data_IF_041589151094
#
_entry.id   IF_041589151094
#
_cell.length_a   1.000
_cell.length_b   1.000
_cell.length_c   1.000
_cell.angle_alpha   90.00
_cell.angle_beta   90.00
_cell.angle_gamma   90.00
#
_symmetry.space_group_name_H-M   'P 1'
#
loop_
_entity.id
_entity.type
_entity.pdbx_description
1 polymer ?
#
# COMPACT_ATOMS: atom_id res chain seq x y z
N UNK A 1 -9.34 -8.31 -29.38
CA UNK A 1 -8.92 -9.31 -28.56
C UNK A 1 -8.88 -8.89 -26.90
N UNK A 2 -9.06 -9.66 -25.71
CA UNK A 2 -9.47 -8.90 -24.67
C UNK A 2 -8.39 -8.57 -24.28
N UNK A 3 -7.79 -7.31 -23.58
CA UNK A 3 -6.84 -6.93 -23.38
C UNK A 3 -6.59 -7.25 -21.56
N UNK A 4 -6.87 -8.64 -21.42
CA UNK A 4 -6.81 -8.73 -20.22
C UNK A 4 -5.52 -9.38 -19.46
N UNK A 5 -5.17 -8.80 -17.85
CA UNK A 5 -3.54 -8.90 -17.74
C UNK A 5 -3.64 -10.70 -17.09
N UNK A 6 -2.50 -11.51 -17.18
CA UNK A 6 -2.07 -12.46 -16.79
C UNK A 6 -2.02 -12.25 -15.64
N UNK A 7 -1.71 -14.00 -14.78
CA UNK A 7 -1.07 -14.32 -13.48
C UNK A 7 0.44 -13.69 -13.53
N UNK A 8 1.33 -13.56 -14.12
CA UNK A 8 2.50 -12.69 -14.12
C UNK A 8 2.42 -11.00 -13.97
N UNK A 9 1.67 -10.38 -14.38
CA UNK A 9 1.07 -9.09 -14.17
C UNK A 9 0.55 -8.47 -12.94
N UNK A 10 -0.30 -9.68 -12.59
CA UNK A 10 -1.58 -9.59 -11.15
C UNK A 10 -0.50 -9.99 -9.89
N UNK A 11 0.57 -10.75 -10.10
CA UNK A 11 1.94 -11.10 -9.16
C UNK A 11 2.58 -10.18 -8.77
N UNK A 12 3.20 -9.33 -10.04
CA UNK A 12 3.59 -7.90 -10.28
C UNK A 12 2.85 -6.82 -9.33
N UNK A 13 1.97 -6.76 -9.60
CA UNK A 13 1.07 -5.54 -9.08
C UNK A 13 0.71 -6.17 -7.42
N UNK A 14 0.55 -7.27 -7.27
CA UNK A 14 0.83 -6.92 -5.36
C UNK A 14 1.86 -7.12 -4.58
N UNK A 15 3.02 -7.40 -5.62
CA UNK A 15 4.72 -7.02 -5.20
C UNK A 15 4.40 -5.79 -4.86
N UNK A 16 4.24 -4.89 -6.17
CA UNK A 16 5.17 -3.42 -6.62
C UNK A 16 3.72 -2.07 -5.58
N UNK A 17 3.09 -2.97 -5.65
CA UNK A 17 1.78 -2.13 -4.59
C UNK A 17 2.14 -1.98 -3.02
N UNK A 18 2.56 -3.48 -2.77
CA UNK A 18 3.61 -3.20 -1.21
C UNK A 18 5.20 -2.67 -1.28
N UNK A 19 5.73 -2.94 -1.70
CA UNK A 19 7.23 -2.27 -2.28
C UNK A 19 6.68 -1.40 -2.85
N UNK A 20 6.44 -0.68 -2.19
CA UNK A 20 6.87 1.22 -2.27
C UNK A 20 8.28 1.59 -1.36
N UNK A 21 8.05 3.11 -0.88
CA UNK A 21 8.91 3.67 -0.36
C UNK A 21 9.24 3.44 1.21
N UNK A 22 8.60 2.37 1.69
CA UNK A 22 9.03 2.10 3.24
C UNK A 22 9.62 1.22 4.00
N UNK A 23 10.23 0.07 2.77
CA UNK A 23 11.50 -0.58 2.53
C UNK A 23 12.80 0.19 3.12
N UNK A 24 12.94 1.18 2.41
CA UNK A 24 14.03 2.28 2.30
C UNK A 24 14.52 2.54 3.33
N UNK A 25 12.92 3.09 4.13
CA UNK A 25 13.16 3.78 5.50
C UNK A 25 13.10 3.18 6.78
N UNK A 26 11.74 2.11 7.05
CA UNK A 26 11.75 1.32 7.50
C UNK A 26 13.12 0.53 8.52
N UNK A 27 14.31 0.86 8.47
CA UNK A 27 15.25 0.09 8.93
C UNK A 27 15.91 1.16 10.23
N UNK A 28 15.92 2.70 9.76
CA UNK A 28 16.20 3.87 10.50
C UNK A 28 14.75 3.53 11.44
N UNK A 29 14.03 3.83 11.44
CA UNK A 29 12.48 3.55 12.12
C UNK A 29 12.43 2.40 13.09
N UNK A 30 12.89 1.54 12.84
CA UNK A 30 12.66 -0.15 13.51
C UNK A 30 14.60 0.06 14.35
N UNK A 31 15.80 1.05 14.07
CA UNK A 31 16.65 0.54 14.60
C UNK A 31 16.61 0.76 16.11
N UNK A 32 15.86 1.84 17.14
CA UNK A 32 15.60 1.92 18.15
C UNK A 32 14.96 0.45 19.15
N UNK A 33 14.32 -0.08 17.84
CA UNK A 33 14.03 -1.62 18.57
C UNK A 33 14.97 -2.52 18.12
N UNK A 34 15.76 -2.84 17.73
CA UNK A 34 16.81 -3.58 17.93
C UNK A 34 16.20 -4.71 17.04
N UNK A 35 16.36 -6.04 18.06
CA UNK A 35 15.98 -7.46 17.52
C UNK A 35 14.36 -7.85 17.81
N UNK A 36 13.90 -7.01 19.03
CA UNK A 36 12.54 -6.84 18.14
C UNK A 36 11.67 -6.51 17.16
N UNK A 37 12.17 -5.95 16.24
CA UNK A 37 11.84 -5.13 15.22
C UNK A 37 11.54 -6.79 14.53
N UNK A 38 12.39 -7.81 14.34
CA UNK A 38 12.53 -8.91 13.76
C UNK A 38 11.24 -9.67 13.84
N UNK A 39 10.64 -9.53 15.03
CA UNK A 39 10.00 -10.15 15.80
C UNK A 39 8.21 -10.18 15.42
N UNK A 40 8.21 -7.81 15.37
CA UNK A 40 7.47 -7.31 14.30
C UNK A 40 7.31 -7.68 12.98
N UNK A 41 8.45 -7.90 12.52
CA UNK A 41 8.31 -8.18 10.79
C UNK A 41 7.88 -9.53 10.84
N UNK A 42 8.05 -10.12 11.49
CA UNK A 42 6.95 -11.94 11.38
C UNK A 42 5.60 -11.56 12.16
N UNK A 43 4.76 -10.64 12.93
CA UNK A 43 3.96 -10.64 13.13
C UNK A 43 3.07 -10.37 12.32
N UNK A 44 3.78 -8.96 11.60
CA UNK A 44 2.95 -7.82 10.95
C UNK A 44 3.04 -9.07 9.39
N UNK A 45 4.15 -9.67 9.11
CA UNK A 45 3.92 -10.69 7.78
C UNK A 45 2.84 -11.94 8.24
N UNK A 46 2.69 -12.32 9.29
CA UNK A 46 1.72 -13.66 9.50
C UNK A 46 0.32 -12.88 9.51
N UNK A 47 -0.11 -11.93 10.20
CA UNK A 47 -1.22 -10.87 10.26
C UNK A 47 -0.97 -10.43 8.44
N UNK A 48 -0.40 -9.89 7.18
CA UNK A 48 -0.47 -9.37 6.02
C UNK A 48 -0.90 -11.04 5.50
N UNK A 49 -0.68 -11.72 5.77
CA UNK A 49 -0.90 -13.32 4.79
C UNK A 49 -2.11 -13.75 5.60
N UNK A 50 -2.91 -13.73 6.81
CA UNK A 50 -3.85 -14.15 6.80
C UNK A 50 -4.93 -12.98 6.48
N UNK A 51 -4.67 -12.02 6.37
CA UNK A 51 -5.52 -11.05 5.70
C UNK A 51 -5.61 -11.31 3.60
N UNK A 52 -4.38 -11.46 3.29
CA UNK A 52 -4.09 -12.37 2.18
C UNK A 52 -5.17 -13.46 1.81
N UNK A 53 -4.84 -14.28 2.74
CA UNK A 53 -6.20 -15.40 2.39
C UNK A 53 -7.74 -14.76 2.50
N UNK A 54 -7.94 -13.81 3.60
CA UNK A 54 -9.20 -13.67 3.83
C UNK A 54 -9.88 -12.72 1.93
N UNK A 55 -8.97 -11.61 1.70
CA UNK A 55 -9.23 -11.12 -0.20
C UNK A 55 -9.21 -12.51 -1.18
N UNK A 56 -7.73 -13.00 -0.95
CA UNK A 56 -7.71 -14.40 -1.76
C UNK A 56 -9.28 -15.03 -1.92
N UNK A 57 -9.95 -15.75 -0.80
CA UNK A 57 -10.98 -16.39 -0.43
C UNK A 57 -12.34 -15.46 -0.61
N UNK A 58 -12.13 -14.20 -0.60
CA UNK A 58 -13.21 -13.62 -0.90
C UNK A 58 -13.45 -12.89 -2.73
N UNK A 59 -12.15 -12.90 -3.17
CA UNK A 59 -12.55 -12.69 -4.73
C UNK A 59 -12.56 -13.96 -5.17
N UNK A 60 -12.13 -14.74 -4.82
CA UNK A 60 -12.29 -16.38 -5.56
C UNK A 60 -13.75 -16.61 -5.39
N UNK A 61 -14.60 -15.96 -4.46
CA UNK A 61 -15.94 -15.98 -4.72
C UNK A 61 -16.84 -14.71 -5.68
N UNK A 62 -16.31 -13.72 -5.78
CA UNK A 62 -16.86 -12.56 -5.96
C UNK A 62 -15.78 -11.79 -6.59
N UNK A 63 -15.17 -12.22 -7.97
CA UNK A 63 -14.48 -11.59 -8.55
C UNK A 63 -14.85 -10.70 -9.28
N UNK A 64 -15.21 -9.75 -8.97
CA UNK A 64 -16.20 -8.42 -9.60
C UNK A 64 -14.82 -7.30 -9.17
N UNK A 65 -15.21 -6.43 -10.31
CA UNK A 65 -14.48 -5.09 -10.60
C UNK A 65 -14.43 -4.09 -9.16
N UNK A 66 -13.60 -3.85 -8.26
CA UNK A 66 -14.10 -2.61 -7.23
C UNK A 66 -13.53 -3.14 -6.18
N UNK A 67 -12.64 -4.17 -6.09
CA UNK A 67 -11.80 -4.77 -4.48
C UNK A 67 -12.77 -4.70 -3.61
N UNK A 68 -12.32 -3.90 -2.19
CA UNK A 68 -13.01 -4.60 -1.04
C UNK A 68 -14.52 -4.07 -0.88
N UNK A 69 -15.01 -3.31 -1.62
CA UNK A 69 -16.39 -2.47 -1.26
C UNK A 69 -17.51 -4.05 -2.35
N UNK A 70 -16.90 -4.72 -3.26
CA UNK A 70 -17.56 -5.67 -3.50
C UNK A 70 -18.09 -6.61 -2.52
N UNK A 71 -17.20 -7.10 -2.06
CA UNK A 71 -17.00 -8.17 -0.48
C UNK A 71 -17.94 -7.78 0.27
N UNK A 72 -18.21 -6.57 0.68
CA UNK A 72 -19.00 -6.07 1.81
C UNK A 72 -20.25 -5.64 1.21
N UNK A 73 -20.34 -5.57 -0.23
CA UNK A 73 -21.86 -5.17 -0.68
C UNK A 73 -22.14 -6.46 -0.73
N UNK A 74 -22.07 -7.32 -0.84
CA UNK A 74 -22.35 -9.51 -0.94
C UNK A 74 -22.82 -9.40 0.29
N UNK A 75 -22.34 -8.69 1.32
CA UNK A 75 -22.75 -9.58 2.72
C UNK A 75 -23.26 -8.09 3.68
N UNK A 76 -23.48 -7.04 3.35
CA UNK A 76 -23.56 -5.88 4.47
C UNK A 76 -24.44 -4.95 3.70
N UNK A 77 -24.74 -5.05 2.25
CA UNK A 77 -25.57 -4.04 1.16
C UNK A 77 -24.55 -2.68 0.81
N UNK A 78 -26.11 -2.17 0.02
CA UNK A 78 -24.82 -1.05 -0.45
C UNK A 78 -24.61 0.22 0.36
N UNK A 79 -25.05 0.54 1.68
CA UNK A 79 -25.18 1.22 2.25
C UNK A 79 -23.32 1.36 2.96
N UNK A 80 -23.47 0.03 3.43
CA UNK A 80 -21.44 -0.22 3.65
C UNK A 80 -20.97 -0.46 2.96
N UNK A 81 -21.15 -0.72 1.48
CA UNK A 81 -20.47 -0.92 0.63
C UNK A 81 -20.20 0.31 0.19
N UNK A 82 -20.85 1.05 -0.07
CA UNK A 82 -20.07 2.99 -0.60
C UNK A 82 -19.19 3.32 0.01
N UNK A 83 -19.41 3.20 1.69
CA UNK A 83 -18.66 3.77 2.99
C UNK A 83 -17.12 3.51 2.66
N UNK A 84 -17.03 1.82 2.84
CA UNK A 84 -15.89 1.33 2.18
C UNK A 84 -15.03 1.41 1.17
N UNK A 85 -15.70 1.46 -0.10
CA UNK A 85 -15.48 1.61 -1.26
C UNK A 85 -15.02 3.12 -1.40
N UNK A 86 -15.73 4.05 -1.20
CA UNK A 86 -15.60 5.37 -0.86
C UNK A 86 -13.67 5.89 0.12
N UNK A 87 -13.71 5.27 1.27
CA UNK A 87 -12.58 5.30 2.18
C UNK A 87 -11.24 4.88 1.45
N UNK A 88 -11.32 3.72 0.28
CA UNK A 88 -10.59 3.12 0.06
C UNK A 88 -10.13 3.85 -1.29
N UNK A 89 -11.05 4.20 -2.12
CA UNK A 89 -10.97 4.96 -3.16
C UNK A 89 -9.98 6.33 -2.49
N UNK A 90 -10.77 6.96 -1.70
CA UNK A 90 -10.16 8.56 -0.97
C UNK A 90 -8.55 8.34 -0.73
N UNK A 91 -8.71 7.33 0.48
CA UNK A 91 -6.80 6.94 1.03
C UNK A 91 -5.96 6.37 -0.23
N UNK A 92 -6.54 5.93 -1.40
CA UNK A 92 -5.27 5.27 -2.09
C UNK A 92 -4.92 6.42 -3.22
N UNK A 93 -5.39 7.90 -3.51
CA UNK A 93 -5.16 8.93 -4.23
C UNK A 93 -4.50 9.63 -3.17
N UNK A 94 -5.15 9.69 -1.98
CA UNK A 94 -4.10 10.70 -0.67
C UNK A 94 -2.58 10.23 -0.33
N UNK A 95 -3.05 8.86 -0.13
CA UNK A 95 -1.52 8.53 0.13
C UNK A 95 -0.27 8.21 -0.57
N UNK A 96 -0.94 8.00 -2.12
CA UNK A 96 0.07 8.07 -3.33
C UNK A 96 0.98 9.57 -2.98
N UNK A 97 0.19 10.50 -2.51
CA UNK A 97 0.84 11.73 -2.79
C UNK A 97 2.05 11.45 -2.05
N UNK A 98 2.25 10.74 -0.46
CA UNK A 98 3.46 10.71 0.39
C UNK A 98 4.76 9.84 -0.70
N UNK A 99 4.16 8.57 -1.76
CA UNK A 99 4.78 7.77 -2.66
C UNK A 99 5.76 8.69 -4.07
N UNK A 100 5.21 9.80 -3.77
CA UNK A 100 5.35 11.02 -5.35
C UNK A 100 6.42 11.66 -4.39
N UNK A 101 6.21 12.35 -3.12
CA UNK A 101 7.16 12.90 -2.37
C UNK A 101 8.26 12.36 -2.39
N UNK A 102 8.29 11.15 -1.84
CA UNK A 102 9.35 10.60 -0.95
C UNK A 102 10.48 9.76 -2.71
N UNK A 103 9.05 9.52 -3.31
CA UNK A 103 10.57 9.17 -4.88
C UNK A 103 11.42 10.47 -5.54
N UNK A 104 10.66 11.34 -5.23
CA UNK A 104 11.39 12.62 -6.04
C UNK A 104 12.75 13.07 -4.86
N UNK A 105 12.51 12.52 -3.54
CA UNK A 105 12.93 12.86 -2.36
C UNK A 105 14.24 12.27 -2.71
N UNK A 106 14.32 11.10 -3.14
CA UNK A 106 15.43 9.85 -3.61
C UNK A 106 16.59 10.10 -4.67
N UNK A 107 16.01 11.41 -5.78
CA UNK A 107 16.91 12.50 -7.22
C UNK A 107 17.75 13.26 -6.02
N UNK A 108 17.72 13.76 -4.56
CA UNK A 108 18.02 14.65 -4.25
C UNK A 108 19.48 14.66 -4.50
N UNK A 109 20.39 13.81 -4.28
CA UNK A 109 21.96 13.54 -4.82
C UNK A 109 22.72 14.19 -5.82
N UNK A 110 21.53 14.26 -6.90
CA UNK A 110 21.53 14.54 -8.07
C UNK A 110 21.74 16.08 -8.20
N UNK A 111 20.71 16.48 -7.67
CA UNK A 111 19.84 17.97 -7.65
C UNK A 111 20.69 19.03 -6.64
N UNK A 112 21.48 18.14 -5.84
CA UNK A 112 21.80 19.54 -4.23
C UNK A 112 20.62 19.98 -4.05
N UNK A 113 21.27 21.29 -3.91
CA UNK A 113 20.27 22.31 -3.54
C UNK A 113 18.86 22.53 -4.38
N UNK A 114 19.67 22.59 -5.97
CA UNK A 114 18.31 23.21 -6.96
C UNK A 114 17.17 22.12 -6.84
N UNK A 115 17.14 21.10 -6.19
CA UNK A 115 15.67 20.08 -6.11
C UNK A 115 15.18 20.66 -5.08
N UNK A 116 15.29 21.74 -4.61
CA UNK A 116 13.88 22.46 -3.56
C UNK A 116 13.14 23.54 -4.94
N UNK A 117 13.83 23.86 -5.95
CA UNK A 117 13.25 25.61 -6.53
C UNK A 117 12.14 23.82 -7.18
N UNK A 118 13.16 22.51 -8.21
CA UNK A 118 12.51 22.03 -9.40
C UNK A 118 11.13 21.08 -8.49
N UNK A 119 11.62 20.68 -7.26
CA UNK A 119 10.64 19.26 -6.12
C UNK A 119 9.56 18.97 -7.38
N UNK A 120 8.29 20.80 -6.81
CA UNK A 120 6.92 20.48 -7.28
C UNK A 120 7.19 19.74 -9.02
N UNK A 121 7.88 20.60 -9.60
CA UNK A 121 7.86 20.28 -10.79
C UNK A 121 8.31 19.01 -11.14
N UNK A 122 9.30 18.49 -10.56
CA UNK A 122 9.35 16.66 -10.94
C UNK A 122 8.32 16.00 -10.36
N UNK A 123 7.58 16.33 -8.87
CA UNK A 123 6.91 15.59 -8.21
C UNK A 123 5.63 15.83 -9.38
N UNK A 124 4.98 16.36 -9.66
CA UNK A 124 3.73 16.62 -10.93
C UNK A 124 3.92 15.97 -12.56
N UNK A 125 5.35 15.93 -12.84
CA UNK A 125 5.77 15.63 -14.26
C UNK A 125 5.90 14.26 -14.17
N UNK A 126 6.06 13.66 -12.75
CA UNK A 126 6.50 12.25 -12.36
C UNK A 126 4.70 11.79 -12.74
N UNK A 127 4.12 12.38 -11.85
CA UNK A 127 3.10 11.66 -11.33
C UNK A 127 1.97 11.69 -13.24
N UNK A 128 2.35 13.17 -13.83
CA UNK A 128 1.49 13.56 -14.97
C UNK A 128 2.12 11.98 -16.03
N UNK A 129 3.50 11.31 -15.94
CA UNK A 129 3.61 10.66 -16.77
C UNK A 129 2.91 9.38 -16.53
N UNK A 130 2.98 9.32 -15.01
CA UNK A 130 2.14 7.36 -14.52
C UNK A 130 0.63 7.37 -14.88
N UNK A 131 -0.04 9.29 -14.58
CA UNK A 131 -1.41 9.08 -14.98
C UNK A 131 -1.38 8.74 -16.35
N UNK A 132 -0.43 9.24 -17.58
CA UNK A 132 -0.74 9.16 -18.78
C UNK A 132 -0.72 7.81 -18.79
N UNK A 133 -0.08 7.05 -18.46
CA UNK A 133 0.70 5.43 -18.36
C UNK A 133 -0.87 4.44 -18.58
N UNK A 134 -1.25 5.40 -17.29
CA UNK A 134 -2.51 3.93 -16.56
C UNK A 134 -3.68 4.51 -17.55
N UNK A 135 -3.80 5.79 -18.23
CA UNK A 135 -4.99 6.15 -19.01
C UNK A 135 -4.51 5.59 -20.64
N UNK A 136 -3.60 4.65 -20.77
CA UNK A 136 -2.96 3.92 -21.95
C UNK A 136 -4.06 2.62 -21.94
N UNK A 137 -4.69 2.09 -20.58
CA UNK A 137 -5.04 0.69 -20.38
C UNK A 137 -4.42 -0.04 -19.68
N UNK A 138 -4.99 -1.34 -19.22
CA UNK A 138 -4.96 -1.74 -17.88
C UNK A 138 -4.00 -2.94 -18.28
N UNK A 139 -3.67 -3.66 -19.88
CA UNK A 139 -2.85 -4.35 -20.07
C UNK A 139 -1.51 -3.07 -20.07
N UNK A 140 -1.22 -2.23 -20.53
CA UNK A 140 -0.09 -1.39 -21.14
C UNK A 140 0.58 -1.17 -19.25
N UNK A 141 0.00 -0.52 -18.26
CA UNK A 141 -0.02 -0.30 -16.72
C UNK A 141 0.79 -1.67 -16.38
N UNK A 142 0.28 -2.93 -16.68
CA UNK A 142 0.21 -4.37 -15.82
C UNK A 142 1.61 -4.95 -16.64
N UNK A 143 2.13 -4.36 -17.98
CA UNK A 143 3.31 -4.81 -18.71
C UNK A 143 4.79 -4.17 -17.79
N UNK A 144 4.49 -2.30 -17.62
CA UNK A 144 5.19 -1.47 -16.71
C UNK A 144 5.85 -2.05 -15.82
N UNK A 145 4.25 -2.54 -14.73
CA UNK A 145 4.73 -3.16 -13.51
C UNK A 145 5.29 -4.13 -13.74
N UNK A 146 4.88 -5.42 -14.36
CA UNK A 146 6.09 -6.32 -14.22
C UNK A 146 7.26 -6.32 -14.79
N UNK A 147 7.73 -5.09 -15.66
CA UNK A 147 9.12 -5.16 -15.37
C UNK A 147 9.72 -4.04 -14.62
N UNK A 148 9.21 -3.42 -13.99
CA UNK A 148 9.08 -2.64 -12.70
C UNK A 148 9.47 -3.54 -11.76
N UNK A 149 8.94 -4.47 -11.33
CA UNK A 149 9.01 -5.34 -10.55
C UNK A 149 9.67 -6.53 -10.27
N UNK A 150 10.12 -6.98 -11.50
CA UNK A 150 11.51 -7.65 -11.88
C UNK A 150 12.44 -6.91 -11.35
N UNK A 151 12.58 -5.78 -11.80
CA UNK A 151 14.17 -4.73 -11.13
C UNK A 151 13.87 -4.81 -9.65
N UNK A 152 12.79 -4.88 -8.96
CA UNK A 152 12.55 -4.36 -7.77
C UNK A 152 13.00 -5.67 -6.67
N UNK A 153 12.78 -6.83 -7.45
CA UNK A 153 12.98 -8.01 -6.60
C UNK A 153 14.24 -8.48 -6.68
N UNK A 154 14.76 -8.41 -7.43
CA UNK A 154 16.36 -8.24 -8.01
C UNK A 154 17.03 -7.56 -6.96
N UNK A 155 16.93 -6.67 -7.07
CA UNK A 155 18.01 -5.33 -5.78
C UNK A 155 17.58 -5.48 -4.60
N UNK A 156 15.92 -5.58 -4.15
CA UNK A 156 15.83 -6.16 -2.82
C UNK A 156 16.68 -7.62 -2.33
N UNK A 157 16.86 -8.30 -2.90
CA UNK A 157 17.48 -9.58 -2.73
C UNK A 157 19.36 -9.55 -3.26
N UNK A 158 19.64 -8.74 -3.96
CA UNK A 158 21.39 -8.56 -4.29
C UNK A 158 21.96 -8.08 -2.70
N UNK A 159 21.49 -6.83 -2.61
CA UNK A 159 22.03 -6.18 -1.65
C UNK A 159 21.66 -6.76 -0.35
N UNK A 160 20.68 -7.10 0.00
CA UNK A 160 20.82 -7.60 1.55
C UNK A 160 21.63 -9.07 1.80
N UNK A 161 21.50 -9.72 0.62
CA UNK A 161 22.76 -11.04 0.34
C UNK A 161 23.61 -10.48 0.32
N UNK A 162 24.28 -9.55 -0.04
CA UNK A 162 25.76 -8.64 -0.04
C UNK A 162 25.88 -8.66 1.70
N UNK A 163 25.16 -7.79 1.85
CA UNK A 163 25.32 -7.23 3.78
C UNK A 163 25.05 -8.10 4.67
N UNK A 164 24.56 -9.60 4.39
CA UNK A 164 24.74 -10.49 5.38
C UNK A 164 26.18 -11.16 5.28
N UNK A 165 26.90 -10.92 4.37
CA UNK A 165 28.36 -10.77 4.49
C UNK A 165 29.33 -9.95 5.28
N UNK A 166 28.73 -9.27 6.05
CA UNK A 166 29.66 -8.35 7.24
C UNK A 166 28.78 -8.26 8.23
N UNK A 167 27.45 -9.26 8.44
CA UNK A 167 27.07 -9.58 9.26
C UNK A 167 27.44 -9.58 10.79
N UNK A 168 26.94 -8.39 11.83
CA UNK A 168 27.58 -8.31 13.10
C UNK A 168 26.64 -8.33 13.68
N UNK A 169 26.23 -8.81 14.65
CA UNK A 169 24.67 -9.02 15.58
C UNK A 169 25.10 -8.35 16.71
N UNK A 170 26.05 -7.46 16.89
CA UNK A 170 26.63 -6.63 18.02
C UNK A 170 25.62 -5.08 17.44
N UNK A 171 25.39 -5.13 15.81
CA UNK A 171 25.15 -4.19 15.67
C UNK A 171 23.34 -3.70 15.60
N UNK A 172 22.92 -4.93 16.39
CA UNK A 172 21.24 -4.64 17.15
C UNK A 172 21.47 -4.34 18.36
N UNK A 173 21.23 -2.49 18.30
CA UNK A 173 20.95 -2.11 19.62
C UNK A 173 19.74 -1.64 20.01
N UNK A 174 19.32 -2.00 21.22
CA UNK A 174 17.60 -1.44 21.46
C UNK A 174 18.05 -0.26 22.44
N UNK A 175 17.20 0.89 22.17
CA UNK A 175 17.36 1.91 22.75
C UNK A 175 16.36 2.12 24.41
N UNK A 176 17.18 2.96 24.87
CA UNK A 176 16.78 3.06 26.38
C UNK A 176 15.38 3.04 27.13
N UNK A 177 15.10 4.04 25.83
CA UNK A 177 13.54 4.60 25.61
C UNK A 177 12.79 3.50 25.58
N UNK A 178 13.31 2.40 25.08
CA UNK A 178 12.19 1.55 24.24
C UNK A 178 12.39 0.38 25.44
N UNK A 179 13.54 0.03 26.27
CA UNK A 179 13.51 -0.65 27.41
C UNK A 179 13.16 -0.25 28.23
N UNK A 180 12.02 0.93 28.61
CA UNK A 180 10.88 1.30 29.68
C UNK A 180 10.17 1.24 29.31
N UNK A 181 9.65 0.51 27.92
CA UNK A 181 8.22 0.23 27.81
C UNK A 181 8.16 -1.50 27.95
N UNK A 182 7.18 -1.68 28.28
CA UNK A 182 6.59 -3.48 28.37
C UNK A 182 6.73 -3.87 26.99
N UNK A 183 7.38 -5.32 26.80
CA UNK A 183 7.25 -5.76 25.99
C UNK A 183 5.79 -5.99 24.85
N UNK A 184 4.81 -5.78 25.22
CA UNK A 184 3.31 -5.88 24.61
C UNK A 184 3.89 -4.46 23.55
N UNK A 185 3.94 -3.76 24.79
CA UNK A 185 4.10 -1.93 24.02
C UNK A 185 5.32 -1.94 22.49
N UNK A 186 6.31 -2.57 22.73
CA UNK A 186 7.20 -2.70 21.88
C UNK A 186 6.75 -2.85 20.83
N UNK A 187 6.29 -4.19 21.15
CA UNK A 187 5.84 -4.99 19.98
C UNK A 187 4.66 -4.11 19.38
N UNK A 188 3.81 -3.96 19.81
CA UNK A 188 2.83 -3.43 19.14
C UNK A 188 3.25 -1.93 18.17
N UNK A 189 4.20 -1.31 18.68
CA UNK A 189 4.99 -0.01 18.23
C UNK A 189 5.30 -0.23 16.83
N UNK A 190 6.37 -1.07 17.20
CA UNK A 190 7.12 -1.30 15.94
C UNK A 190 6.26 -2.77 14.71
N UNK A 191 5.24 -3.22 15.11
CA UNK A 191 4.38 -4.11 14.47
C UNK A 191 3.46 -2.96 13.20
N UNK A 192 3.34 -2.02 14.17
CA UNK A 192 2.43 -0.55 13.76
C UNK A 192 3.40 -0.10 12.41
N UNK A 193 4.87 -0.04 12.76
CA UNK A 193 5.73 0.67 11.45
C UNK A 193 5.58 -0.20 10.14
N UNK A 194 6.09 -1.71 10.93
CA UNK A 194 5.81 -2.61 9.53
C UNK A 194 4.73 -2.94 9.05
N UNK A 195 3.44 -3.18 9.76
CA UNK A 195 2.63 -3.14 8.79
C UNK A 195 2.16 -1.97 7.67
N UNK A 196 2.94 -0.49 7.78
CA UNK A 196 2.71 0.28 6.69
C UNK A 196 3.04 -0.24 5.06
N UNK A 197 4.28 -1.36 5.33
CA UNK A 197 4.84 -2.18 4.35
C UNK A 197 3.79 -3.15 3.37
N UNK A 198 3.15 -3.86 4.28
CA UNK A 198 2.19 -4.54 3.75
C UNK A 198 0.89 -4.27 3.36
N UNK A 199 0.20 -3.04 3.39
CA UNK A 199 -0.62 -2.08 2.79
C UNK A 199 -0.71 -2.61 1.20
N UNK A 200 -1.91 -2.54 0.90
CA UNK A 200 -1.91 -2.45 -1.03
C UNK A 200 -1.85 -4.35 -1.32
N UNK A 201 -1.76 -5.41 -0.30
CA UNK A 201 -1.58 -6.66 -0.37
C UNK A 201 -3.73 -6.95 -1.12
N UNK A 202 -3.97 -6.56 -1.22
CA UNK A 202 -5.58 -6.68 -1.95
C UNK A 202 -5.68 -6.06 -2.97
N UNK A 203 -5.06 -5.10 -3.30
CA UNK A 203 -4.77 -4.10 -4.59
C UNK A 203 -5.29 -4.56 -6.07
N UNK A 204 -4.85 -5.84 -6.60
CA UNK A 204 -4.77 -6.73 -7.62
C UNK A 204 -6.24 -7.15 -7.61
N UNK A 205 -7.19 -7.10 -6.49
CA UNK A 205 -8.59 -7.35 -6.63
C UNK A 205 -9.44 -6.23 -7.25
N UNK A 206 -8.92 -5.15 -7.39
CA UNK A 206 -9.59 -3.83 -7.78
C UNK A 206 -9.64 -4.24 -9.10
N UNK A 207 -8.93 -4.61 -10.11
CA UNK A 207 -9.11 -4.85 -11.84
C UNK A 207 -9.85 -6.07 -11.72
N UNK A 208 -10.30 -6.72 -11.03
CA UNK A 208 -10.83 -8.36 -10.86
C UNK A 208 -11.34 -8.75 -12.61
N UNK A 209 -12.54 -7.72 -12.92
CA UNK A 209 -12.94 -7.93 -14.08
C UNK A 209 -12.00 -7.57 -15.70
N UNK A 210 -10.65 -7.27 -15.21
CA UNK A 210 -9.42 -7.06 -16.39
C UNK A 210 -8.26 -8.33 -16.27
N UNK A 211 -8.37 -9.15 -15.30
CA UNK A 211 -7.96 -10.20 -15.33
C UNK A 211 -8.64 -11.60 -15.93
N UNK A 212 -7.17 -12.53 -16.25
CA UNK A 212 -7.42 -13.65 -16.57
C UNK A 212 -8.36 -14.54 -15.67
N UNK A 213 -9.34 -15.48 -15.98
CA UNK A 213 -9.73 -16.32 -15.08
C UNK A 213 -9.38 -15.42 -13.39
N UNK A 214 -10.64 -14.61 -12.91
CA UNK A 214 -9.99 -14.11 -11.50
C UNK A 214 -9.99 -14.76 -10.41
N UNK A 215 -11.00 -15.61 -10.27
CA UNK A 215 -10.91 -16.17 -9.55
C UNK A 215 -10.11 -17.44 -9.20
N UNK A 216 -9.02 -17.63 -9.74
CA UNK A 216 -8.43 -18.17 -9.46
C UNK A 216 -6.96 -17.99 -9.83
N UNK A 217 -6.69 -16.72 -10.55
CA UNK A 217 -5.42 -16.12 -10.53
C UNK A 217 -4.87 -14.92 -9.15
N UNK A 218 -6.47 -13.84 -9.34
CA UNK A 218 -5.72 -13.18 -8.21
C UNK A 218 -5.81 -13.63 -6.86
N UNK A 219 -6.16 -14.92 -6.57
CA UNK A 219 -6.33 -15.38 -4.96
C UNK A 219 -4.64 -16.06 -5.25
N UNK A 220 -4.25 -17.02 -5.87
CA UNK A 220 -2.78 -17.17 -5.67
C UNK A 220 -1.86 -15.94 -5.95
N UNK A 221 -1.79 -14.98 -6.49
CA UNK A 221 -1.00 -14.12 -6.81
C UNK A 221 -0.60 -13.34 -5.68
N UNK A 222 -2.30 -12.73 -4.70
CA UNK A 222 -2.43 -11.98 -3.87
C UNK A 222 -1.59 -12.78 -2.67
N UNK A 223 -1.73 -14.21 -2.43
CA UNK A 223 -1.28 -15.03 -1.18
C UNK A 223 0.53 -15.15 -1.14
N UNK A 224 0.30 -15.17 -2.84
CA UNK A 224 2.01 -15.80 -2.82
C UNK A 224 2.87 -14.65 -2.83
N UNK A 225 2.16 -13.85 -3.63
CA UNK A 225 2.76 -11.74 -3.81
C UNK A 225 3.12 -11.80 -1.75
N UNK A 226 2.37 -11.50 -0.87
CA UNK A 226 2.38 -11.24 0.01
C UNK A 226 3.26 -12.02 0.47
N UNK A 227 3.80 -13.23 0.78
CA UNK A 227 4.39 -14.27 1.45
C UNK A 227 5.73 -13.79 0.93
N UNK A 228 5.83 -13.73 -0.35
CA UNK A 228 7.18 -13.40 -1.21
C UNK A 228 7.70 -11.75 -0.68
N UNK A 229 6.73 -11.05 -0.36
CA UNK A 229 7.13 -9.54 0.31
C UNK A 229 7.34 -9.94 1.53
N UNK A 230 6.76 -10.47 2.48
CA UNK A 230 6.82 -10.48 3.79
C UNK A 230 8.32 -11.22 3.80
N UNK A 231 9.11 -12.19 3.24
CA UNK A 231 10.15 -12.89 3.07
C UNK A 231 11.16 -11.97 2.87
N UNK A 232 11.08 -10.97 1.69
CA UNK A 232 11.62 -9.84 0.85
C UNK A 232 11.63 -8.97 2.44
N UNK A 233 10.97 -8.42 3.01
CA UNK A 233 11.20 -7.10 4.02
C UNK A 233 11.76 -7.75 5.46
N UNK A 234 11.42 -9.08 5.63
CA UNK A 234 12.04 -9.32 6.51
C UNK A 234 13.90 -9.67 6.45
N UNK A 235 14.38 -10.23 5.37
CA UNK A 235 15.46 -10.13 4.69
C UNK A 235 16.00 -9.03 4.77
N UNK A 236 15.63 -8.07 3.84
CA UNK A 236 15.89 -6.46 4.33
C UNK A 236 16.25 -5.92 5.61
N UNK A 237 15.50 -6.02 6.67
CA UNK A 237 15.85 -5.40 7.50
C UNK A 237 16.66 -6.36 8.58
N UNK A 238 16.63 -7.57 8.60
CA UNK A 238 17.80 -8.63 9.47
C UNK A 238 19.09 -8.08 8.80
N UNK A 239 19.57 -7.87 7.64
CA UNK A 239 20.54 -7.91 7.02
C UNK A 239 21.02 -6.16 6.94
N UNK A 240 20.45 -5.59 6.77
CA UNK A 240 20.60 -3.61 6.77
C UNK A 240 20.96 -3.37 8.63
N UNK A 241 20.34 -4.08 9.45
CA UNK A 241 20.15 -3.90 10.93
C UNK A 241 21.53 -4.60 11.45
N UNK A 242 21.71 -5.40 11.09
CA UNK A 242 23.05 -6.98 10.71
C UNK A 242 24.24 -5.67 10.55
N UNK A 243 24.23 -4.97 9.57
CA UNK A 243 25.39 -4.37 9.07
C UNK A 243 25.66 -3.30 9.35
N UNK A 244 24.75 -2.36 9.88
CA UNK A 244 24.92 -0.68 10.44
C UNK A 244 24.82 -0.77 12.02
N UNK A 245 25.56 -0.50 12.50
CA UNK A 245 25.65 -0.11 14.13
C UNK A 245 24.06 0.59 14.38
N UNK A 246 23.11 -0.09 15.37
CA UNK A 246 21.89 0.63 15.50
C UNK A 246 21.94 2.11 15.73
N UNK A 247 22.75 2.65 16.61
CA UNK A 247 22.68 4.04 16.72
C UNK A 247 23.00 4.95 15.89
N UNK A 248 23.47 4.69 14.28
CA UNK A 248 24.01 5.43 13.84
C UNK A 248 22.95 4.96 12.28
N UNK A 249 22.36 4.03 12.22
CA UNK A 249 21.21 3.44 11.77
C UNK A 249 20.03 4.48 12.14
N UNK A 250 19.44 5.15 13.08
CA UNK A 250 18.60 5.45 13.79
C UNK A 250 18.67 7.06 13.20
N UNK A 251 20.22 7.32 13.37
CA UNK A 251 20.33 8.73 12.80
C UNK A 251 20.66 9.23 11.12
N UNK A 252 20.59 7.74 9.64
CA UNK A 252 20.59 7.68 8.71
C UNK A 252 19.51 8.47 7.98
N UNK A 253 20.09 8.98 7.08
CA UNK A 253 18.97 9.64 6.08
C UNK A 253 18.75 8.90 4.98
N UNK A 254 19.44 7.50 4.61
CA UNK A 254 19.05 6.76 3.20
C UNK A 254 20.30 5.01 3.83
N UNK A 255 19.97 4.64 4.69
CA UNK A 255 20.43 3.36 5.17
C UNK A 255 20.88 2.43 4.05
N UNK A 256 20.24 2.30 2.92
CA UNK A 256 20.72 1.48 1.85
C UNK A 256 21.91 2.13 1.49
N UNK A 257 22.03 3.37 1.26
CA UNK A 257 23.14 3.97 0.72
C UNK A 257 24.13 3.85 1.60
N UNK A 258 24.15 4.12 2.97
CA UNK A 258 24.60 3.48 3.89
C UNK A 258 25.53 2.34 4.16
N UNK A 259 24.79 1.08 3.84
CA UNK A 259 25.05 -0.41 3.43
C UNK A 259 25.71 -0.34 2.55
N UNK A 260 25.64 0.28 1.48
CA UNK A 260 26.51 0.03 0.14
C UNK A 260 28.00 0.73 0.76
N UNK A 261 27.62 2.27 0.60
CA UNK A 261 29.24 2.80 1.20
C UNK A 261 30.28 1.70 2.04
N UNK A 262 29.66 1.00 2.75
CA UNK A 262 29.90 -0.12 3.77
C UNK A 262 30.38 -1.06 3.40
N UNK A 263 29.72 -1.67 2.46
CA UNK A 263 30.00 -3.01 1.52
C UNK A 263 31.21 -2.61 0.42
N UNK A 264 31.33 -1.67 -0.32
CA UNK A 264 31.61 -1.15 -1.76
C UNK A 264 32.24 0.14 -1.64
N UNK A 265 33.23 0.52 -2.32
CA UNK A 265 34.14 1.68 -2.24
C UNK A 265 33.70 2.43 -3.91
N UNK A 266 33.59 3.62 -3.85
CA UNK A 266 33.02 4.18 -4.87
C UNK A 266 31.63 4.93 -4.95
N UNK A 267 31.25 5.44 -5.92
CA UNK A 267 30.30 6.68 -5.78
C UNK A 267 28.08 5.74 -6.17
N UNK A 268 28.10 4.31 -5.69
CA UNK A 268 27.43 3.42 -5.88
C UNK A 268 25.87 3.89 -5.27
N UNK A 269 26.20 4.64 -4.28
CA UNK A 269 24.90 5.80 -3.62
C UNK A 269 24.14 6.42 -4.53
N UNK A 270 24.80 6.79 -6.03
CA UNK A 270 23.80 7.29 -6.65
C UNK A 270 22.53 6.53 -7.38
N UNK A 271 23.30 5.36 -7.72
CA UNK A 271 22.44 4.04 -8.14
C UNK A 271 21.34 3.63 -7.53
N UNK A 272 21.80 3.39 -5.78
CA UNK A 272 20.69 3.08 -4.68
C UNK A 272 19.35 4.44 -5.09
N UNK A 273 19.74 5.62 -5.22
CA UNK A 273 19.28 6.86 -4.93
C UNK A 273 17.93 6.52 -6.58
N UNK A 274 18.54 6.33 -7.40
CA UNK A 274 17.90 5.94 -8.86
C UNK A 274 17.18 4.77 -8.65
N UNK A 275 17.58 3.18 -7.86
CA UNK A 275 16.86 2.10 -8.08
C UNK A 275 15.67 2.36 -6.88
N UNK A 276 15.72 3.48 -5.76
CA UNK A 276 14.83 4.05 -4.91
C UNK A 276 13.94 4.49 -5.73
N UNK A 277 14.50 5.15 -6.36
CA UNK A 277 13.29 6.17 -7.12
C UNK A 277 12.65 5.28 -7.66
N UNK A 278 12.63 4.26 -8.68
CA UNK A 278 12.44 3.53 -9.34
C UNK A 278 10.99 2.49 -8.62
N UNK A 279 11.53 2.45 -7.23
CA UNK A 279 10.65 1.32 -6.45
C UNK A 279 9.32 2.16 -6.19
N UNK A 280 9.61 3.44 -5.96
CA UNK A 280 8.73 4.38 -5.83
C UNK A 280 7.55 4.42 -7.30
N UNK A 281 8.35 4.58 -8.11
CA UNK A 281 7.50 4.85 -9.07
C UNK A 281 6.68 3.65 -10.04
N UNK A 282 7.03 1.92 -9.69
CA UNK A 282 6.24 0.63 -9.68
C UNK A 282 5.27 1.12 -8.84
N UNK A 283 5.01 1.45 -7.49
CA UNK A 283 3.82 1.44 -6.55
C UNK A 283 3.18 2.60 -6.82
N UNK A 284 3.70 3.81 -7.47
CA UNK A 284 2.32 4.47 -7.60
C UNK A 284 2.13 4.04 -9.34
N UNK A 285 2.47 3.33 -10.28
CA UNK A 285 1.53 2.76 -11.16
C UNK A 285 0.57 1.81 -10.51
N UNK A 286 1.03 0.81 -9.38
CA UNK A 286 -0.02 0.21 -9.33
C UNK A 286 -1.42 0.59 -8.51
N UNK A 287 -0.65 2.24 -7.38
CA UNK A 287 -1.92 3.11 -7.30
C UNK A 287 -2.93 3.30 -7.69
N UNK A 288 -2.33 4.21 -8.70
CA UNK A 288 -2.90 4.81 -10.19
C UNK A 288 -3.48 4.11 -10.54
N UNK A 289 -4.10 2.69 -10.94
CA UNK A 289 -4.40 1.79 -11.83
C UNK A 289 -5.45 1.25 -11.01
N UNK A 290 -5.47 0.80 -9.45
CA UNK A 290 -6.34 0.64 -8.60
C UNK A 290 -7.08 1.86 -7.99
N UNK A 291 -6.64 2.82 -7.87
CA UNK A 291 -7.81 4.02 -7.78
C UNK A 291 -8.78 4.18 -8.77
N UNK A 292 -8.45 3.97 -9.84
CA UNK A 292 -9.04 4.30 -11.15
C UNK A 292 -10.21 3.19 -10.81
N UNK A 293 -9.78 2.09 -10.64
CA UNK A 293 -10.66 0.83 -10.67
C UNK A 293 -11.91 0.56 -9.85
N UNK A 294 -11.53 0.85 -8.79
CA UNK A 294 -12.12 1.20 -7.51
C UNK A 294 -13.33 2.27 -7.48
N UNK A 295 -13.18 3.68 -8.22
CA UNK A 295 -13.86 4.34 -8.74
C UNK A 295 -15.10 3.55 -9.78
N UNK A 296 -14.50 3.36 -10.89
CA UNK A 296 -15.26 2.32 -11.55
C UNK A 296 -16.58 1.10 -10.96
N UNK A 297 -15.43 0.46 -10.15
CA UNK A 297 -16.52 -0.80 -9.88
C UNK A 297 -17.80 -0.27 -8.49
N UNK A 298 -17.35 0.72 -8.30
CA UNK A 298 -18.35 1.57 -7.53
C UNK A 298 -19.64 1.94 -8.05
N UNK A 299 -18.98 2.84 -9.46
CA UNK A 299 -20.09 3.56 -10.23
C UNK A 299 -20.74 2.02 -11.03
N UNK A 300 -20.27 1.18 -11.51
CA UNK A 300 -21.45 0.07 -12.26
C UNK A 300 -22.23 -0.55 -11.14
N UNK A 301 -21.88 -0.71 -9.56
CA UNK A 301 -22.55 -0.67 -8.84
C UNK A 301 -23.67 -0.02 -8.27
N UNK A 302 -23.56 1.33 -9.08
CA UNK A 302 -24.52 2.41 -8.88
C UNK A 302 -24.15 3.05 -7.18
N UNK A 303 -23.30 3.23 -6.55
CA UNK A 303 -22.95 3.50 -5.51
C UNK A 303 -22.21 4.89 -5.90
N UNK A 304 -21.24 5.36 -7.27
CA UNK A 304 -20.86 6.56 -7.78
C UNK A 304 -21.65 6.81 -8.83
N UNK A 305 -21.69 8.34 -9.11
CA UNK A 305 -22.21 8.93 -10.15
C UNK A 305 -21.47 7.96 -11.69
N UNK A 306 -22.76 7.93 -12.52
CA UNK A 306 -22.57 7.23 -13.77
C UNK A 306 -21.46 7.08 -14.29
N UNK A 307 -21.18 8.86 -14.64
CA UNK A 307 -19.80 9.05 -15.79
C UNK A 307 -18.68 8.50 -15.01
N UNK A 308 -18.29 7.95 -13.44
CA UNK A 308 -17.24 7.37 -13.32
C UNK A 308 -16.97 5.38 -13.87
N UNK A 309 -17.99 5.40 -14.52
CA UNK A 309 -18.16 4.22 -15.29
C UNK A 309 -18.19 4.18 -16.27
N UNK A 310 -17.52 5.74 -17.33
CA UNK A 310 -17.16 5.64 -18.70
C UNK A 310 -15.66 5.36 -18.59
N UNK A 311 -15.41 4.20 -19.72
CA UNK A 311 -14.28 3.85 -20.15
C UNK A 311 -13.52 5.05 -21.20
N UNK A 312 -12.43 4.95 -21.35
CA UNK A 312 -11.58 5.79 -23.29
C UNK A 312 -11.60 4.83 -23.98
N UNK A 313 -11.32 4.91 -24.96
CA UNK A 313 -10.36 4.13 -26.20
C UNK A 313 -9.57 2.97 -26.12
N UNK A 314 -9.15 3.14 -24.71
CA UNK A 314 -7.99 2.62 -24.51
C UNK A 314 -8.57 1.07 -23.20
N UNK A 315 -10.23 1.41 -23.05
CA UNK A 315 -10.54 0.26 -22.05
C UNK A 315 -10.24 1.32 -20.63
N UNK A 316 -9.52 1.93 -19.95
CA UNK A 316 -9.02 2.74 -19.00
C UNK A 316 -10.34 3.65 -17.97
N UNK A 317 -10.61 3.40 -16.66
CA UNK A 317 -11.79 3.79 -16.03
C UNK A 317 -11.32 5.49 -15.81
N UNK A 318 -11.52 6.45 -17.36
CA UNK A 318 -10.64 8.05 -17.43
C UNK A 318 -10.97 8.32 -16.28
N UNK A 319 -12.41 8.69 -15.83
CA UNK A 319 -12.75 9.72 -14.73
C UNK A 319 -12.40 9.05 -13.34
N UNK A 320 -12.46 8.02 -13.28
CA UNK A 320 -11.74 7.91 -11.65
C UNK A 320 -10.15 7.62 -11.86
N UNK A 321 -9.66 7.84 -12.65
CA UNK A 321 -7.97 8.35 -12.90
C UNK A 321 -7.61 9.49 -12.86
N UNK A 322 -8.82 10.52 -13.60
CA UNK A 322 -8.18 11.91 -13.51
C UNK A 322 -9.02 12.66 -12.70
N UNK A 323 -9.94 12.11 -11.72
CA UNK A 323 -10.47 12.84 -10.05
C UNK A 323 -9.44 12.77 -9.29
N UNK A 324 -9.60 10.89 -9.09
CA UNK A 324 -8.17 11.00 -8.30
C UNK A 324 -6.68 11.70 -8.50
N UNK A 325 -6.29 11.77 -9.74
CA UNK A 325 -5.02 12.55 -10.34
C UNK A 325 -5.16 13.88 -9.90
N UNK A 326 -6.41 14.60 -10.08
CA UNK A 326 -6.33 15.94 -9.95
C UNK A 326 -6.66 16.13 -8.50
N UNK A 327 -7.13 15.26 -7.67
CA UNK A 327 -6.83 15.30 -6.27
C UNK A 327 -5.31 15.05 -5.52
N UNK A 328 -4.70 13.98 -6.12
CA UNK A 328 -3.29 13.90 -5.79
C UNK A 328 -2.47 15.38 -6.20
N UNK A 329 -2.51 15.66 -7.45
CA UNK A 329 -1.93 16.88 -7.64
C UNK A 329 -2.13 18.35 -6.91
N UNK A 330 -3.58 18.52 -6.28
CA UNK A 330 -3.94 19.88 -5.45
C UNK A 330 -2.93 19.18 -4.34
N UNK A 331 -3.00 17.96 -3.63
CA UNK A 331 -2.44 17.78 -2.63
C UNK A 331 -0.61 17.84 -2.50
N UNK A 332 -0.08 17.73 -3.88
CA UNK A 332 0.96 17.94 -4.03
C UNK A 332 1.26 19.26 -4.14
N UNK A 333 0.69 20.04 -4.62
CA UNK A 333 0.83 22.02 -4.30
C UNK A 333 0.53 22.43 -3.12
N UNK A 334 0.16 21.66 -2.38
CA UNK A 334 -0.38 22.27 -0.94
C UNK A 334 0.92 21.52 -0.31
N UNK A 335 1.35 20.02 -0.51
CA UNK A 335 2.54 20.09 0.49
C UNK A 335 3.85 21.10 -0.24
N UNK A 336 3.84 20.86 -0.98
CA UNK A 336 5.22 22.07 -1.49
C UNK A 336 5.77 23.29 -0.19
N UNK A 337 4.77 23.73 0.65
CA UNK A 337 4.99 24.14 1.91
C UNK A 337 5.60 23.20 2.92
N UNK A 338 6.74 24.18 3.73
CA UNK A 338 7.69 23.07 4.36
C UNK A 338 7.05 22.56 5.63
N UNK A 339 5.96 23.08 6.15
CA UNK A 339 5.17 23.07 7.37
C UNK A 339 4.07 21.75 6.60
N UNK A 340 3.53 21.82 5.45
CA UNK A 340 2.61 20.66 5.25
C UNK A 340 3.80 19.42 4.61
N UNK A 341 5.28 19.62 3.85
CA UNK A 341 5.62 18.45 3.84
C UNK A 341 6.18 17.35 5.24
N UNK A 342 6.40 18.40 6.33
CA UNK A 342 6.27 17.17 7.71
C UNK A 342 5.20 16.51 8.21
N UNK A 343 3.38 17.19 7.52
CA UNK A 343 2.27 16.49 8.18
C UNK A 343 2.20 15.61 7.14
N UNK A 344 3.19 14.71 6.21
CA UNK A 344 2.98 13.87 5.45
C UNK A 344 3.55 12.15 6.03
N UNK A 345 4.01 12.78 7.25
CA UNK A 345 4.71 11.00 7.65
C UNK A 345 3.31 10.79 8.85
N UNK A 346 2.05 11.74 8.70
CA UNK A 346 1.12 11.48 9.42
C UNK A 346 -0.09 11.26 8.48
N UNK A 347 0.18 11.82 7.10
CA UNK A 347 -0.86 10.92 6.20
C UNK A 347 -0.25 10.18 6.18
N UNK A 348 0.84 8.71 6.27
CA UNK A 348 0.85 7.61 6.23
C UNK A 348 0.30 7.07 7.37
N UNK A 349 0.44 7.49 8.16
CA UNK A 349 -0.62 6.91 9.92
C UNK A 349 -1.75 7.29 9.27
N UNK A 350 -2.41 7.81 9.10
CA UNK A 350 -3.61 8.31 8.84
C UNK A 350 -4.33 6.99 7.64
N UNK A 351 -3.67 6.93 6.89
CA UNK A 351 -3.75 6.24 5.46
C UNK A 351 -3.83 4.55 6.12
N UNK A 352 -2.90 3.95 7.11
CA UNK A 352 -2.64 2.93 7.27
C UNK A 352 -3.77 2.46 7.88
N UNK A 353 -4.29 3.38 8.94
CA UNK A 353 -5.42 2.80 9.80
C UNK A 353 -6.71 3.23 9.40
N UNK A 354 -7.00 4.27 8.28
CA UNK A 354 -7.85 3.94 7.78
C UNK A 354 -8.10 2.60 6.26
N UNK A 355 -7.22 2.29 5.65
CA UNK A 355 -6.96 1.01 5.37
C UNK A 355 -7.44 -0.26 6.13
N UNK A 356 -7.04 -0.19 7.38
CA UNK A 356 -7.47 -1.37 8.50
C UNK A 356 -8.85 -1.10 8.72
N UNK A 357 -9.47 -0.34 8.93
CA UNK A 357 -10.95 0.37 8.66
C UNK A 357 -11.68 -0.75 7.23
N UNK A 358 -11.03 -0.37 6.40
CA UNK A 358 -11.59 -1.18 5.53
C UNK A 358 -11.64 -2.76 5.08
N UNK A 359 -10.52 -3.27 5.83
CA UNK A 359 -9.70 -4.83 6.00
C UNK A 359 -10.97 -4.89 7.05
N UNK A 360 -10.76 -4.71 8.30
CA UNK A 360 -11.56 -5.02 9.32
C UNK A 360 -12.90 -5.45 8.86
N UNK A 361 -13.87 -4.39 8.13
CA UNK A 361 -14.63 -4.57 7.21
C UNK A 361 -14.99 -5.97 6.36
N UNK A 362 -13.99 -6.34 5.42
CA UNK A 362 -13.72 -7.26 4.71
C UNK A 362 -13.49 -8.16 5.33
N UNK A 363 -12.83 -8.42 6.70
CA UNK A 363 -12.82 -9.79 7.49
C UNK A 363 -14.28 -9.86 8.23
N UNK A 364 -14.95 -8.98 8.52
CA UNK A 364 -16.45 -9.15 9.28
C UNK A 364 -17.15 -10.11 8.10
N UNK A 365 -17.31 -8.98 6.64
CA UNK A 365 -17.89 -9.72 5.62
C UNK A 365 -16.98 -11.04 5.29
N UNK A 366 -16.00 -11.37 5.39
CA UNK A 366 -14.99 -13.16 5.58
C UNK A 366 -15.92 -14.03 6.29
N UNK A 367 -15.91 -13.23 7.79
CA UNK A 367 -16.46 -14.37 8.49
C UNK A 367 -17.64 -14.90 8.40
N UNK A 368 -19.05 -13.44 7.90
CA UNK A 368 -20.18 -13.61 7.63
C UNK A 368 -20.87 -14.80 6.51
N UNK A 369 -19.60 -15.01 5.53
CA UNK A 369 -19.86 -16.16 4.16
C UNK A 369 -19.38 -17.18 4.99
N UNK A 370 -17.78 -17.12 5.70
CA UNK A 370 -17.35 -18.64 5.90
C UNK A 370 -18.44 -19.29 7.01
N UNK A 371 -19.10 -18.37 8.00
CA UNK A 371 -19.75 -19.37 9.27
C UNK A 371 -21.11 -20.17 8.52
N UNK A 372 -21.34 -19.60 7.23
CA UNK A 372 -22.13 -20.73 6.26
C UNK A 372 -21.94 -21.55 5.95
N UNK A 373 -20.68 -21.60 5.43
CA UNK A 373 -19.94 -22.66 5.39
C UNK A 373 -19.65 -23.86 6.30
N UNK A 374 -19.41 -23.45 7.25
CA UNK A 374 -19.27 -24.28 8.77
C UNK A 374 -17.29 -25.20 8.35
N UNK A 375 -16.41 -23.93 7.77
CA UNK A 375 -15.07 -24.55 7.07
C UNK A 375 -14.64 -23.62 8.81
N UNK A 376 -14.07 -24.51 9.56
CA UNK A 376 -13.33 -24.73 10.21
C UNK A 376 -12.37 -23.72 10.35
N UNK A 377 -11.20 -24.61 9.51
CA UNK A 377 -10.08 -23.48 9.40
C UNK A 377 -9.88 -22.03 8.45
N UNK A 378 -10.66 -21.82 7.99
CA UNK A 378 -11.40 -20.65 7.35
C UNK A 378 -11.82 -19.40 8.14
N UNK A 379 -12.57 -20.04 9.21
CA UNK A 379 -13.25 -19.62 10.03
C UNK A 379 -11.77 -19.07 11.21
N UNK A 380 -10.49 -20.27 11.65
CA UNK A 380 -9.56 -19.63 12.02
C UNK A 380 -9.01 -18.64 11.43
N UNK A 381 -8.58 -18.38 10.02
CA UNK A 381 -7.88 -17.40 9.25
C UNK A 381 -8.63 -16.17 9.42
N UNK A 382 -10.06 -16.19 9.25
CA UNK A 382 -10.81 -14.63 9.89
C UNK A 382 -10.47 -14.59 11.00
N UNK A 383 -10.86 -14.83 11.92
CA UNK A 383 -10.46 -15.04 13.19
C UNK A 383 -8.87 -14.29 13.80
N UNK A 384 -7.84 -14.38 12.92
CA UNK A 384 -6.83 -14.42 13.20
C UNK A 384 -6.44 -12.75 12.43
N UNK A 385 -6.93 -12.86 11.44
CA UNK A 385 -6.86 -11.27 10.67
C UNK A 385 -7.64 -10.14 11.78
N UNK A 386 -9.09 -10.66 11.65
CA UNK A 386 -9.69 -10.02 12.74
C UNK A 386 -8.93 -9.46 14.04
N UNK A 387 -8.37 -10.19 14.28
CA UNK A 387 -8.28 -9.81 15.99
C UNK A 387 -6.39 -9.11 16.11
N UNK A 388 -5.79 -9.46 14.80
CA UNK A 388 -4.83 -8.65 13.98
C UNK A 388 -5.09 -7.28 13.74
N UNK A 389 -5.99 -6.81 12.65
CA UNK A 389 -6.63 -5.54 13.08
C UNK A 389 -6.58 -4.66 13.81
N UNK A 390 -7.92 -5.51 14.69
CA UNK A 390 -8.50 -4.82 16.16
C UNK A 390 -7.22 -4.54 17.13
N UNK A 391 -6.05 -5.32 17.38
CA UNK A 391 -4.84 -5.57 17.96
C UNK A 391 -4.16 -4.05 17.84
N UNK A 392 -3.86 -3.80 16.54
CA UNK A 392 -3.53 -2.79 15.71
C UNK A 392 -4.11 -0.80 15.95
N UNK A 393 -5.66 -1.39 15.71
CA UNK A 393 -6.52 -0.22 16.06
C UNK A 393 -6.38 -0.20 16.98
N UNK A 394 -6.66 -0.70 18.39
CA UNK A 394 -6.64 -0.45 20.07
C UNK A 394 -5.33 0.09 20.16
N UNK A 395 -3.80 -0.28 19.59
CA UNK A 395 -2.91 0.08 19.99
C UNK A 395 -2.35 1.78 19.38
N UNK A 396 -3.34 2.55 18.63
CA UNK A 396 -3.28 3.70 17.73
C UNK A 396 -3.78 4.84 18.66
N UNK A 397 -3.23 5.90 17.94
CA UNK A 397 -3.72 7.34 19.26
C UNK A 397 -4.98 7.65 18.97
N UNK A 398 -5.53 7.68 19.74
CA UNK A 398 -6.97 8.62 19.32
C UNK A 398 -7.08 9.43 18.59
N UNK A 399 -6.62 10.46 18.28
CA UNK A 399 -5.98 11.46 17.65
C UNK A 399 -6.14 11.03 15.63
N UNK A 400 -4.91 9.60 15.42
CA UNK A 400 -5.25 9.16 14.37
C UNK A 400 -6.34 8.55 14.22
N UNK A 401 -7.01 7.79 15.23
CA UNK A 401 -8.33 7.06 14.77
C UNK A 401 -9.30 7.96 14.17
N UNK A 402 -8.91 9.27 14.82
CA UNK A 402 -10.37 10.37 15.13
C UNK A 402 -10.50 10.87 13.28
N UNK A 403 -9.04 11.28 13.27
CA UNK A 403 -8.54 11.82 12.16
C UNK A 403 -8.95 10.51 10.44
N UNK A 404 -8.51 9.71 10.91
CA UNK A 404 -8.67 8.46 9.99
C UNK A 404 -10.06 8.31 9.80
N UNK A 405 -10.97 8.37 10.30
CA UNK A 405 -12.31 8.50 10.62
C UNK A 405 -13.11 9.62 9.68
N UNK A 406 -12.30 11.14 9.62
CA UNK A 406 -12.83 11.78 8.68
C UNK A 406 -12.79 11.31 7.22
N UNK A 407 -11.84 10.69 6.80
CA UNK A 407 -11.84 10.10 5.30
C UNK A 407 -12.87 9.34 5.31
N UNK A 408 -13.53 8.58 5.65
CA UNK A 408 -14.88 7.66 5.69
C UNK A 408 -16.33 9.04 5.78
N UNK A 409 -16.16 9.80 6.66
CA UNK A 409 -16.78 11.01 6.80
C UNK A 409 -16.98 11.77 5.79
N UNK A 410 -16.17 12.33 4.75
CA UNK A 410 -16.00 12.34 3.79
C UNK A 410 -17.21 12.32 2.38
N UNK A 411 -17.18 11.16 2.84
CA UNK A 411 -18.51 10.62 1.97
C UNK A 411 -19.88 10.76 1.77
N UNK A 412 -20.04 10.90 3.28
CA UNK A 412 -21.41 11.80 3.52
C UNK A 412 -22.42 12.46 2.28
N UNK A 413 -22.03 13.65 2.37
CA UNK A 413 -22.25 14.56 1.32
C UNK A 413 -22.68 13.75 0.11
N UNK A 414 -21.96 12.92 -0.37
CA UNK A 414 -21.89 12.25 -1.74
C UNK A 414 -23.09 11.37 -1.43
N UNK A 415 -23.40 10.42 -0.39
CA UNK A 415 -23.93 9.07 -0.36
C UNK A 415 -25.28 9.69 -0.10
N UNK A 416 -25.80 11.36 0.67
CA UNK A 416 -26.79 11.66 0.88
C UNK A 416 -27.39 12.52 -0.69
N UNK A 417 -26.13 13.51 -1.03
CA UNK A 417 -27.38 13.96 -2.32
C UNK A 417 -27.30 13.00 -3.62
N UNK A 418 -26.47 12.06 -2.84
CA UNK A 418 -26.79 11.76 -5.24
C UNK A 418 -27.28 9.97 -4.44
N UNK A 419 -26.56 8.85 -3.80
CA UNK A 419 -27.06 7.63 -3.44
C UNK A 419 -28.61 7.25 -2.97
N UNK A 420 -29.09 8.59 -1.82
CA UNK A 420 -30.26 8.35 -1.31
C UNK A 420 -31.11 9.18 -2.05
N UNK A 421 -31.13 9.99 -3.25
CA UNK A 421 -31.96 10.91 -3.90
C UNK A 421 -32.51 9.67 -5.48
N UNK A 422 -31.27 8.90 -5.46
CA UNK A 422 -31.85 8.23 -6.89
C UNK A 422 -32.07 6.68 -6.63
N UNK A 423 -31.95 6.15 -4.97
CA UNK A 423 -32.48 5.41 -4.62
C UNK A 423 -34.17 5.30 -4.21
N UNK A 424 -34.59 6.41 -3.79
CA UNK A 424 -35.98 7.10 -3.91
C UNK A 424 -36.63 7.82 -5.22
N UNK A 425 -36.10 7.55 -6.24
CA UNK A 425 -36.43 7.85 -7.98
C UNK A 425 -36.52 6.46 -8.46
N UNK A 426 -35.86 5.53 -8.10
CA UNK A 426 -36.55 4.19 -8.37
C UNK A 426 -37.18 3.57 -8.28
N UNK A 427 -37.94 3.97 -6.68
CA UNK A 427 -38.82 3.27 -6.35
C UNK A 427 -40.75 3.46 -6.93
N UNK A 428 -40.20 4.92 -7.36
CA UNK A 428 -41.41 5.49 -7.96
C UNK A 428 -40.76 5.46 -9.71
#
# INVERSE_FOLDING_TARGET
MSNKIGFWAVFALVISSQIGSGVFMLPISLAPYGAYSLISWMISGAGAVSLALVFATLCAKFPETGGPHVYVKHTFGSTAAFFVGWTYWVISWVSTTALIVVGVGYLTPFFHEDIKSMRLFLELLLFTIITLINLRGIATAGHVEFLLTVVKVAVLLAIPVAALFFFDRNNFIISEEILSLTTSQILARSTLLTLWCFIGLELATAPAGSVDNPAKTIPKAVVLGTVCVAVIYFINNFAIMGLINGNNLASSRAPYVDAIKIMFSGNWHLIVSIVAFIFCVGSLNAWVLSSGQVAFGLAEDRLMPKFFAKRNKHGSPFWGITVSSIGTAILLILTSNNNFAQQITSIIDFSVISFLFVYLACCFAFLKVIIQERSCYKLLIGSIATTFCCWVILETPVGTLLISSLFTASGIPIYLFWYCKTSVQQIQ
#
